data_IF_811686810647
#
_entry.id   IF_811686810647
#
_cell.length_a   1.000
_cell.length_b   1.000
_cell.length_c   1.000
_cell.angle_alpha   90.00
_cell.angle_beta   90.00
_cell.angle_gamma   90.00
#
_symmetry.space_group_name_H-M   'P 1'
#
loop_
_entity.id
_entity.type
_entity.pdbx_description
1 polymer ?
#
# COMPACT_ATOMS: atom_id res chain seq x y z
N UNK A 1 6.23 16.34 6.43
CA UNK A 1 6.12 14.81 6.06
C UNK A 1 4.65 14.90 6.29
N UNK A 2 3.69 14.31 5.53
CA UNK A 2 2.58 13.97 5.95
C UNK A 2 2.46 12.13 6.15
N UNK A 3 2.50 11.22 6.98
CA UNK A 3 2.19 10.13 7.05
C UNK A 3 0.97 9.04 7.94
N UNK A 4 0.64 8.32 7.07
CA UNK A 4 0.20 7.16 7.47
C UNK A 4 0.33 6.08 8.20
N UNK A 5 0.27 5.47 8.86
CA UNK A 5 0.67 4.00 9.77
C UNK A 5 0.02 3.85 10.82
N UNK A 6 0.19 2.55 11.05
CA UNK A 6 -0.37 1.92 12.28
C UNK A 6 0.59 2.37 13.73
N UNK A 7 -0.19 1.84 14.75
CA UNK A 7 0.63 2.06 15.62
C UNK A 7 2.07 1.84 16.15
N UNK A 8 3.17 2.00 16.09
CA UNK A 8 4.21 1.37 16.40
C UNK A 8 5.24 1.12 14.93
N UNK A 9 4.12 1.28 13.79
CA UNK A 9 5.17 1.29 12.57
C UNK A 9 5.80 2.62 12.02
N UNK A 10 7.15 2.37 11.14
CA UNK A 10 7.62 3.37 11.05
C UNK A 10 7.19 4.33 9.70
N UNK A 11 6.32 3.73 9.17
CA UNK A 11 5.53 3.70 7.58
C UNK A 11 4.92 3.18 7.28
N UNK A 12 3.18 3.73 6.43
CA UNK A 12 2.72 2.96 5.51
C UNK A 12 2.61 3.30 4.38
N UNK A 13 1.53 4.54 4.11
CA UNK A 13 1.75 5.76 3.01
C UNK A 13 2.27 6.95 3.48
N UNK A 14 2.68 7.87 2.43
CA UNK A 14 3.10 8.97 2.87
C UNK A 14 3.49 10.35 1.99
N UNK A 15 3.42 11.46 1.94
CA UNK A 15 4.48 12.30 1.28
C UNK A 15 5.41 13.26 1.89
N UNK A 16 5.97 13.78 1.55
CA UNK A 16 6.99 14.60 1.65
C UNK A 16 6.90 16.08 1.26
N UNK A 17 7.72 17.14 1.44
CA UNK A 17 7.58 18.36 1.49
C UNK A 17 8.06 18.54 0.05
N UNK A 18 9.34 18.04 -0.48
CA UNK A 18 9.82 17.38 -1.81
C UNK A 18 8.78 16.91 -2.73
N UNK A 19 7.57 16.59 -2.72
CA UNK A 19 6.39 16.48 -3.73
C UNK A 19 6.62 14.57 -3.71
N UNK A 20 7.57 14.20 -2.88
CA UNK A 20 7.74 12.65 -3.26
C UNK A 20 6.50 12.31 -2.27
N UNK A 21 5.83 10.79 -3.22
CA UNK A 21 4.98 10.70 -2.34
C UNK A 21 5.15 8.53 -2.19
N UNK A 22 4.47 8.22 -1.39
CA UNK A 22 4.50 6.22 -1.47
C UNK A 22 3.60 5.85 -1.04
N UNK A 23 2.73 5.05 -1.73
CA UNK A 23 1.79 3.88 -1.21
C UNK A 23 2.62 2.23 -1.22
N UNK A 24 1.80 1.44 -0.90
CA UNK A 24 1.97 0.29 -0.69
C UNK A 24 1.10 -0.82 -0.24
N UNK A 25 1.08 -1.52 -0.93
CA UNK A 25 0.37 -3.26 -0.78
C UNK A 25 0.87 -4.24 -0.48
N UNK A 26 0.72 -5.06 0.17
CA UNK A 26 1.59 -6.71 0.52
C UNK A 26 0.92 -7.35 -0.75
N UNK A 27 2.82 -7.86 -0.77
CA UNK A 27 2.60 -8.76 -1.72
C UNK A 27 3.22 -10.00 -1.66
N UNK A 28 3.14 -11.56 -1.71
CA UNK A 28 3.81 -12.40 -1.33
C UNK A 28 3.77 -13.76 -2.73
N UNK A 29 5.06 -14.41 -2.35
CA UNK A 29 6.05 -14.95 -3.25
C UNK A 29 6.46 -16.18 -2.62
N UNK A 30 6.67 -17.22 -2.81
CA UNK A 30 7.57 -18.48 -3.00
C UNK A 30 9.01 -18.05 -2.51
N UNK A 31 9.46 -16.53 -2.94
CA UNK A 31 10.72 -15.86 -2.44
C UNK A 31 11.20 -15.61 -1.10
N UNK A 32 9.51 -15.02 -0.25
CA UNK A 32 9.98 -14.74 0.91
C UNK A 32 10.34 -16.01 1.56
N UNK A 33 11.34 -15.42 2.54
CA UNK A 33 11.77 -15.98 3.68
C UNK A 33 11.87 -15.72 5.05
N UNK A 34 11.76 -16.53 6.27
CA UNK A 34 12.52 -15.72 7.30
C UNK A 34 13.57 -15.41 7.77
N UNK A 35 14.38 -14.70 7.80
CA UNK A 35 15.67 -13.91 8.01
C UNK A 35 16.37 -14.97 9.51
N UNK A 36 15.80 -15.47 10.26
CA UNK A 36 16.25 -16.18 11.60
C UNK A 36 15.41 -17.49 12.03
N UNK A 37 16.30 -18.20 12.84
CA UNK A 37 15.78 -19.54 13.28
C UNK A 37 14.34 -19.54 13.93
N UNK A 38 13.18 -20.09 13.07
CA UNK A 38 12.00 -20.13 13.77
C UNK A 38 11.92 -21.53 14.26
N UNK A 39 10.14 -21.62 14.50
CA UNK A 39 9.22 -22.83 14.48
C UNK A 39 8.21 -22.30 13.87
N UNK A 40 8.07 -23.56 12.93
CA UNK A 40 6.83 -23.09 12.28
C UNK A 40 5.41 -23.51 12.69
N UNK A 41 4.12 -23.48 12.07
CA UNK A 41 3.36 -23.13 12.60
C UNK A 41 2.66 -24.73 13.31
N UNK A 42 3.85 -25.77 12.57
CA UNK A 42 3.13 -27.45 12.96
C UNK A 42 4.17 -27.83 14.56
N UNK A 43 5.09 -26.65 14.41
CA UNK A 43 5.44 -26.70 15.50
C UNK A 43 7.23 -28.02 15.40
N UNK A 44 7.85 -27.78 14.02
CA UNK A 44 9.22 -27.85 13.64
C UNK A 44 9.76 -26.62 13.68
N UNK A 45 10.98 -26.89 14.27
CA UNK A 45 12.12 -26.23 14.51
C UNK A 45 13.21 -26.25 13.06
N UNK A 46 13.20 -24.83 12.63
CA UNK A 46 13.81 -24.63 11.50
C UNK A 46 14.92 -23.73 11.70
N UNK A 47 16.60 -24.36 11.51
CA UNK A 47 17.57 -23.44 11.71
C UNK A 47 18.02 -23.01 10.07
N UNK A 48 17.91 -21.38 10.85
CA UNK A 48 18.63 -20.59 9.53
C UNK A 48 19.99 -19.64 9.99
N UNK A 49 20.67 -19.70 9.22
CA UNK A 49 21.65 -18.94 9.41
C UNK A 49 21.43 -17.24 8.90
N UNK A 50 21.27 -17.00 10.37
CA UNK A 50 20.69 -15.12 10.78
C UNK A 50 21.19 -14.33 9.22
N UNK A 51 20.10 -13.71 8.39
CA UNK A 51 20.82 -12.71 7.43
C UNK A 51 20.39 -11.38 8.37
N UNK A 52 21.21 -10.29 7.82
CA UNK A 52 20.65 -9.06 7.94
C UNK A 52 19.62 -8.37 6.89
N UNK A 53 18.05 -8.10 7.51
CA UNK A 53 17.20 -7.62 6.70
C UNK A 53 16.86 -6.47 7.16
N UNK A 54 16.00 -5.56 7.04
CA UNK A 54 14.94 -4.60 7.46
C UNK A 54 13.83 -4.44 7.18
N UNK A 55 12.47 -3.68 7.90
CA UNK A 55 11.90 -4.23 7.64
C UNK A 55 11.06 -3.18 6.41
N UNK A 56 10.24 -3.68 6.16
CA UNK A 56 9.69 -2.79 4.34
C UNK A 56 8.96 -1.32 5.43
N UNK A 57 8.31 -1.22 6.33
CA UNK A 57 8.14 0.11 6.33
C UNK A 57 9.61 0.93 7.04
N UNK A 58 10.64 0.77 7.27
CA UNK A 58 11.93 1.75 7.07
C UNK A 58 12.13 2.28 5.58
N UNK A 59 12.34 1.49 5.03
CA UNK A 59 12.34 1.57 3.25
C UNK A 59 11.10 2.90 2.72
N UNK A 60 9.86 2.69 2.77
CA UNK A 60 8.94 3.71 2.67
C UNK A 60 9.42 4.84 3.77
N UNK A 61 9.45 4.96 4.81
CA UNK A 61 10.39 5.87 5.79
C UNK A 61 11.33 6.88 4.99
N UNK A 62 12.50 5.88 4.46
CA UNK A 62 13.83 6.26 3.74
C UNK A 62 13.49 6.99 2.69
N UNK A 63 12.83 6.43 1.75
CA UNK A 63 12.00 6.81 0.31
C UNK A 63 11.69 8.42 1.10
N UNK A 64 10.67 8.63 2.07
CA UNK A 64 10.25 9.66 2.34
C UNK A 64 11.28 10.87 3.31
N UNK A 65 12.28 10.66 2.83
CA UNK A 65 13.61 11.61 3.82
C UNK A 65 14.08 12.15 2.36
N UNK A 66 14.23 10.99 1.26
CA UNK A 66 14.85 11.72 -0.63
C UNK A 66 14.19 13.00 -0.52
N UNK A 67 14.95 13.45 -1.30
CA UNK A 67 14.71 15.09 -2.15
C UNK A 67 14.62 14.44 -3.27
N UNK A 68 14.52 13.84 -4.13
CA UNK A 68 14.61 13.62 -5.51
C UNK A 68 14.49 11.81 -5.23
N UNK A 69 13.67 11.85 -6.61
CA UNK A 69 13.10 10.27 -6.94
C UNK A 69 14.16 9.35 -7.08
N UNK A 70 15.18 9.38 -8.10
CA UNK A 70 16.22 8.90 -8.40
C UNK A 70 17.18 8.38 -6.88
N UNK A 71 17.39 9.17 -6.13
CA UNK A 71 18.01 8.43 -5.08
C UNK A 71 16.63 7.71 -4.50
N UNK A 72 15.68 8.01 -4.22
CA UNK A 72 14.69 7.21 -3.69
C UNK A 72 14.41 5.70 -3.81
N UNK A 73 14.55 5.90 -5.70
CA UNK A 73 14.83 4.30 -6.13
C UNK A 73 15.55 3.68 -6.12
N UNK A 74 16.77 3.99 -6.34
CA UNK A 74 18.06 3.40 -5.93
C UNK A 74 17.99 3.34 -4.57
N UNK A 75 17.60 3.66 -3.24
CA UNK A 75 17.46 2.93 -2.26
C UNK A 75 16.71 2.12 -2.09
N UNK A 76 15.61 2.04 -2.87
CA UNK A 76 14.67 0.82 -2.96
C UNK A 76 15.25 -0.36 -3.46
N UNK A 77 15.87 -0.47 -4.65
CA UNK A 77 16.41 -1.41 -5.19
C UNK A 77 17.54 -2.21 -4.70
N UNK A 78 18.52 -1.15 -3.40
CA UNK A 78 19.36 -1.60 -2.27
C UNK A 78 18.67 -1.92 -1.33
N UNK A 79 17.93 -1.92 -0.59
CA UNK A 79 17.45 -2.18 0.50
C UNK A 79 17.33 -2.85 0.97
N UNK A 80 17.93 -4.09 1.83
CA UNK A 80 18.13 -5.25 2.39
C UNK A 80 16.82 -5.55 2.68
N UNK A 81 15.90 -7.02 2.34
CA UNK A 81 14.40 -7.68 2.56
C UNK A 81 14.70 -8.85 2.70
N UNK A 82 13.57 -9.35 2.80
CA UNK A 82 13.25 -10.86 3.08
C UNK A 82 11.69 -10.83 2.46
N UNK A 83 10.62 -10.04 2.02
CA UNK A 83 9.24 -10.15 2.12
C UNK A 83 8.92 -9.16 0.89
N UNK A 84 8.15 -10.08 -0.10
CA UNK A 84 7.99 -9.06 -1.05
C UNK A 84 6.33 -8.50 -0.79
N UNK A 85 7.05 -6.91 -1.76
CA UNK A 85 5.97 -6.18 -1.20
C UNK A 85 5.67 -4.92 -2.67
N UNK A 86 4.57 -4.55 -2.73
CA UNK A 86 4.46 -3.50 -3.52
C UNK A 86 4.80 -1.89 -3.23
N UNK A 87 5.22 -1.27 -3.69
CA UNK A 87 6.11 0.12 -3.59
C UNK A 87 4.84 0.92 -4.52
N UNK A 88 4.21 1.78 -4.89
CA UNK A 88 4.09 2.67 -5.51
C UNK A 88 4.30 3.82 -5.23
N UNK A 89 5.34 4.77 -5.72
CA UNK A 89 6.00 5.60 -6.06
C UNK A 89 5.59 7.25 -6.30
N UNK A 90 5.35 8.05 -6.81
CA UNK A 90 5.44 9.53 -7.37
C UNK A 90 6.22 10.56 -6.89
N UNK A 91 6.58 11.18 -8.14
CA UNK A 91 7.01 12.56 -7.97
C UNK A 91 5.86 13.62 -8.35
N UNK A 92 5.93 14.38 -7.60
CA UNK A 92 5.31 16.21 -8.17
C UNK A 92 5.85 16.83 -8.93
N UNK A 93 6.87 16.25 -9.14
CA UNK A 93 7.75 17.27 -10.37
C UNK A 93 6.97 18.41 -11.52
N UNK A 94 7.77 18.90 -12.37
CA UNK A 94 7.35 19.37 -12.91
C UNK A 94 6.45 18.96 -14.19
N UNK A 95 6.69 17.50 -14.36
CA UNK A 95 5.77 16.95 -15.07
C UNK A 95 4.79 15.77 -14.81
N UNK A 96 5.40 15.28 -13.53
CA UNK A 96 4.17 14.64 -12.53
C UNK A 96 5.01 13.06 -13.08
N UNK A 97 5.45 12.51 -12.23
CA UNK A 97 5.95 11.27 -12.58
C UNK A 97 5.73 10.07 -11.11
N UNK A 98 5.13 8.83 -12.28
CA UNK A 98 4.90 7.78 -10.55
C UNK A 98 5.31 6.33 -11.75
N UNK A 99 5.71 5.12 -10.94
CA UNK A 99 5.98 3.98 -11.03
C UNK A 99 5.61 3.15 -10.12
N UNK A 100 5.19 1.82 -10.26
CA UNK A 100 4.96 0.73 -8.85
C UNK A 100 6.04 -0.06 -9.56
N UNK A 101 6.38 -0.51 -7.99
CA UNK A 101 7.43 -1.50 -8.22
C UNK A 101 6.97 -2.63 -7.06
N UNK A 102 7.16 -3.68 -7.68
CA UNK A 102 6.78 -5.27 -7.56
C UNK A 102 8.05 -5.44 -7.11
N UNK A 103 8.50 -6.07 -5.85
CA UNK A 103 9.76 -6.23 -5.13
C UNK A 103 8.97 -7.71 -4.25
N UNK A 104 10.06 -8.64 -4.58
CA UNK A 104 10.94 -9.73 -4.51
C UNK A 104 12.60 -9.87 -3.11
N UNK A 105 12.29 -10.31 -2.55
CA UNK A 105 13.77 -10.86 -1.56
C UNK A 105 15.23 -10.04 -2.84
N UNK A 106 14.84 -10.88 -4.04
CA UNK A 106 15.96 -11.00 -5.09
C UNK A 106 15.51 -10.11 -6.01
N UNK A 107 14.38 -9.33 -6.49
CA UNK A 107 14.32 -8.23 -7.69
C UNK A 107 13.10 -7.33 -7.35
N UNK A 108 13.18 -6.44 -7.85
CA UNK A 108 12.29 -5.45 -8.38
C UNK A 108 12.10 -5.00 -9.82
N UNK A 109 10.54 -5.68 -9.92
CA UNK A 109 10.14 -5.28 -11.23
C UNK A 109 9.23 -3.93 -11.46
N UNK A 110 9.39 -3.23 -12.38
CA UNK A 110 9.13 -1.69 -12.43
C UNK A 110 7.89 -1.74 -13.87
N UNK A 111 6.47 -1.58 -13.08
CA UNK A 111 5.26 -1.04 -13.95
C UNK A 111 5.06 0.24 -13.76
N UNK A 112 5.48 0.78 -14.74
CA UNK A 112 5.21 1.85 -15.33
C UNK A 112 3.11 1.91 -15.81
N UNK A 113 2.60 3.17 -16.12
CA UNK A 113 1.48 3.29 -16.79
C UNK A 113 1.52 3.59 -18.07
N UNK A 114 0.69 2.99 -19.18
CA UNK A 114 0.93 3.69 -20.61
C UNK A 114 0.66 4.95 -20.08
N UNK A 115 1.53 5.63 -21.04
CA UNK A 115 1.39 6.94 -21.78
C UNK A 115 0.04 8.02 -21.71
N UNK A 116 -0.90 7.29 -21.90
CA UNK A 116 -2.10 7.91 -22.23
C UNK A 116 -3.09 7.60 -20.92
N UNK A 117 -2.34 7.26 -19.90
CA UNK A 117 -3.01 6.89 -18.45
C UNK A 117 -2.46 8.05 -17.88
N UNK A 118 -3.66 8.68 -16.87
CA UNK A 118 -2.55 9.92 -15.98
C UNK A 118 -3.22 8.67 -14.19
N UNK A 119 -2.97 8.02 -14.66
CA UNK A 119 -2.64 7.10 -13.18
C UNK A 119 -2.13 5.68 -13.26
N UNK A 120 -1.78 4.93 -12.14
CA UNK A 120 -1.47 3.60 -11.82
C UNK A 120 -2.20 3.24 -10.88
N UNK A 121 -2.61 1.58 -10.72
CA UNK A 121 -3.45 1.14 -10.45
C UNK A 121 -2.89 -0.11 -9.58
N UNK A 122 -2.44 -0.38 -7.99
CA UNK A 122 -2.03 -2.17 -8.19
C UNK A 122 -2.80 -2.29 -6.53
N UNK A 123 -2.77 -3.94 -6.74
CA UNK A 123 -3.59 -4.63 -5.59
C UNK A 123 -2.32 -5.48 -4.64
N UNK A 124 -2.73 -6.66 -4.64
CA UNK A 124 -2.50 -7.59 -3.77
C UNK A 124 -1.67 -8.70 -4.19
N UNK A 125 -1.44 -8.34 -5.78
CA UNK A 125 -1.01 -10.20 -7.02
C UNK A 125 -0.08 -9.37 -7.58
N UNK A 126 0.92 -9.81 -8.10
CA UNK A 126 2.36 -9.17 -9.38
C UNK A 126 1.52 -9.75 -10.62
N UNK A 127 1.66 -8.37 -11.14
CA UNK A 127 1.03 -7.90 -12.44
C UNK A 127 2.26 -7.94 -13.22
N UNK A 128 3.33 -8.23 -12.82
CA UNK A 128 5.04 -7.49 -14.18
C UNK A 128 4.86 -9.14 -14.74
N UNK A 129 4.67 -8.78 -16.59
CA UNK A 129 4.82 -10.16 -17.26
C UNK A 129 6.26 -11.15 -17.08
N UNK A 130 7.28 -9.96 -16.62
CA UNK A 130 8.55 -10.71 -16.12
C UNK A 130 8.54 -11.49 -14.74
N UNK A 131 7.99 -11.11 -13.51
CA UNK A 131 7.40 -12.20 -12.55
C UNK A 131 6.77 -12.90 -12.61
N UNK A 132 5.71 -12.99 -13.54
CA UNK A 132 4.47 -13.80 -13.91
C UNK A 132 5.37 -15.08 -14.59
N UNK A 133 6.14 -14.98 -15.82
CA UNK A 133 6.06 -15.56 -16.43
C UNK A 133 8.02 -16.53 -15.86
N UNK A 134 7.90 -16.49 -14.40
CA UNK A 134 9.26 -17.23 -13.75
C UNK A 134 9.10 -18.34 -13.22
N UNK A 135 9.35 -19.04 -13.71
CA UNK A 135 9.33 -20.88 -13.29
C UNK A 135 9.69 -21.27 -11.89
N UNK A 136 10.79 -19.96 -11.26
CA UNK A 136 11.18 -20.76 -10.02
C UNK A 136 10.84 -19.65 -8.86
N UNK A 137 9.79 -18.49 -9.15
CA UNK A 137 8.98 -17.70 -8.38
C UNK A 137 7.87 -17.80 -8.90
N UNK A 138 6.57 -18.40 -7.40
CA UNK A 138 5.09 -17.78 -7.95
C UNK A 138 4.86 -17.24 -7.07
N UNK A 139 3.70 -16.21 -7.16
CA UNK A 139 2.63 -15.30 -6.40
C UNK A 139 2.32 -16.46 -5.90
N UNK A 140 2.22 -16.12 -3.94
CA UNK A 140 1.23 -16.85 -2.79
C UNK A 140 0.17 -15.98 -2.88
N UNK A 141 -0.07 -15.06 -3.42
CA UNK A 141 -1.67 -14.55 -3.16
C UNK A 141 -2.47 -15.19 -3.87
N UNK A 142 -3.65 -15.25 -3.64
CA UNK A 142 -4.14 -16.82 -4.72
C UNK A 142 -4.98 -16.33 -5.09
N UNK A 143 -4.94 -15.15 -5.43
CA UNK A 143 -6.48 -14.25 -6.86
C UNK A 143 -7.47 -14.37 -6.34
N UNK A 144 -7.83 -14.25 -4.99
CA UNK A 144 -9.33 -14.04 -4.14
C UNK A 144 -9.49 -12.64 -4.56
N UNK A 145 -9.87 -11.59 -3.48
CA UNK A 145 -9.91 -10.39 -3.47
C UNK A 145 -9.28 -9.39 -4.51
N UNK A 146 -8.33 -9.55 -4.70
CA UNK A 146 -7.12 -8.74 -5.29
C UNK A 146 -7.39 -8.42 -6.68
N UNK A 147 -7.80 -9.50 -7.54
CA UNK A 147 -8.03 -9.71 -8.94
C UNK A 147 -9.01 -8.86 -9.21
N UNK A 148 -10.82 -9.32 -9.14
CA UNK A 148 -11.33 -8.68 -9.26
C UNK A 148 -11.27 -7.22 -8.54
N UNK A 149 -10.78 -6.64 -7.36
CA UNK A 149 -10.37 -5.23 -6.55
C UNK A 149 -9.83 -4.39 -7.99
N UNK A 150 -8.67 -5.05 -8.52
CA UNK A 150 -8.43 -4.02 -9.33
C UNK A 150 -8.82 -3.96 -10.66
N UNK A 151 -9.81 -4.71 -10.97
CA UNK A 151 -10.48 -4.39 -12.43
C UNK A 151 -11.47 -3.85 -12.23
N UNK A 152 -12.34 -3.65 -10.93
CA UNK A 152 -13.48 -2.72 -10.79
C UNK A 152 -13.18 -1.08 -9.95
N UNK A 153 -11.76 -1.11 -9.77
CA UNK A 153 -11.53 0.08 -9.67
C UNK A 153 -10.90 0.52 -10.56
N UNK A 154 -10.31 -0.12 -11.61
CA UNK A 154 -9.94 0.78 -12.94
C UNK A 154 -11.06 0.64 -13.82
N UNK A 155 -12.26 0.16 -13.90
CA UNK A 155 -13.10 0.25 -14.34
C UNK A 155 -14.01 1.41 -14.15
N UNK A 156 -14.31 2.27 -13.03
CA UNK A 156 -14.66 3.04 -12.17
C UNK A 156 -13.91 4.39 -12.46
N UNK A 157 -12.23 4.33 -13.15
CA UNK A 157 -11.80 5.31 -13.54
C UNK A 157 -11.15 5.70 -14.94
N UNK A 158 -11.24 4.35 -15.69
CA UNK A 158 -10.46 4.31 -17.09
C UNK A 158 -10.88 5.06 -17.83
N UNK A 159 -12.00 5.09 -17.73
CA UNK A 159 -13.22 6.30 -18.21
C UNK A 159 -12.77 7.57 -18.70
N UNK A 160 -12.18 8.33 -17.34
CA UNK A 160 -11.44 9.09 -17.34
C UNK A 160 -10.02 9.39 -17.27
N UNK A 161 -9.54 8.51 -18.00
CA UNK A 161 -8.42 8.75 -17.55
C UNK A 161 -7.56 9.64 -18.74
N UNK A 162 -8.12 10.29 -19.61
CA UNK A 162 -7.76 11.91 -20.32
C UNK A 162 -7.66 13.23 -19.53
N UNK A 163 -7.40 12.98 -18.24
CA UNK A 163 -7.06 14.46 -17.70
C UNK A 163 -8.61 14.72 -17.38
N UNK A 164 -9.68 13.80 -17.28
CA UNK A 164 -10.49 14.10 -16.56
C UNK A 164 -11.08 13.46 -15.51
N UNK A 165 -10.32 12.64 -14.74
CA UNK A 165 -9.89 11.83 -13.18
C UNK A 165 -9.61 13.37 -12.11
N UNK A 166 -11.21 13.75 -11.76
CA UNK A 166 -11.32 14.00 -9.80
C UNK A 166 -11.37 13.23 -8.95
N UNK A 167 -11.09 14.00 -7.95
CA UNK A 167 -11.35 13.98 -6.51
C UNK A 167 -12.85 12.89 -6.46
N UNK A 168 -13.77 13.39 -7.09
CA UNK A 168 -15.10 12.71 -6.79
C UNK A 168 -15.13 11.53 -7.11
N UNK A 169 -14.45 11.20 -8.70
CA UNK A 169 -14.72 9.98 -9.23
C UNK A 169 -13.50 8.92 -8.58
N UNK A 170 -12.49 9.54 -8.11
CA UNK A 170 -11.46 8.37 -7.48
C UNK A 170 -12.34 8.07 -6.03
N UNK A 171 -12.98 8.77 -5.55
CA UNK A 171 -13.98 8.62 -4.22
C UNK A 171 -15.01 7.34 -4.46
N UNK A 172 -15.70 7.84 -5.74
CA UNK A 172 -16.85 6.93 -5.81
C UNK A 172 -16.14 5.55 -6.23
N UNK A 173 -15.05 5.72 -7.29
CA UNK A 173 -14.27 4.06 -7.25
C UNK A 173 -13.56 3.49 -6.27
N UNK A 174 -13.36 4.05 -5.06
CA UNK A 174 -12.81 3.72 -4.00
C UNK A 174 -14.30 3.38 -3.08
N UNK A 175 -15.29 3.50 -3.60
CA UNK A 175 -16.73 3.06 -3.11
C UNK A 175 -17.48 1.99 -3.40
N UNK A 176 -16.71 1.39 -4.36
CA UNK A 176 -17.42 -0.12 -4.96
C UNK A 176 -17.41 -0.84 -3.48
N UNK A 177 -18.27 -1.80 -3.76
CA UNK A 177 -18.82 -2.99 -3.11
C UNK A 177 -18.77 -4.23 -3.79
N UNK A 178 -18.71 -4.29 -4.48
CA UNK A 178 -18.69 -5.70 -5.86
C UNK A 178 -17.90 -6.94 -4.96
N UNK A 179 -19.02 -7.94 -4.79
CA UNK A 179 -18.71 -8.98 -3.77
C UNK A 179 -18.07 -8.51 -2.31
N UNK A 180 -18.97 -7.54 -1.76
CA UNK A 180 -19.07 -7.50 -0.44
C UNK A 180 -18.85 -8.57 0.85
N UNK A 181 -18.13 -8.64 2.27
CA UNK A 181 -17.24 -7.26 2.17
C UNK A 181 -15.78 -7.63 1.74
N UNK A 182 -15.83 -7.99 0.84
CA UNK A 182 -14.29 -8.59 0.06
C UNK A 182 -13.75 -7.37 -1.00
N UNK A 183 -14.84 -6.40 -1.11
CA UNK A 183 -14.59 -5.26 -2.43
C UNK A 183 -13.77 -4.43 -2.11
N UNK A 184 -13.88 -3.67 -2.94
CA UNK A 184 -12.54 -2.50 -2.80
C UNK A 184 -13.21 -1.48 -2.20
N UNK A 185 -14.20 -0.82 -1.76
CA UNK A 185 -13.95 -0.80 -0.25
C UNK A 185 -14.65 -2.05 0.70
N UNK A 186 -13.30 -2.20 1.26
CA UNK A 186 -13.83 -3.98 2.31
C UNK A 186 -14.02 -3.53 3.41
N UNK A 187 -14.76 -3.88 4.05
CA UNK A 187 -15.49 -4.35 5.39
C UNK A 187 -15.20 -5.17 6.26
N UNK A 188 -14.82 -5.25 7.38
CA UNK A 188 -14.67 -6.29 8.44
C UNK A 188 -15.55 -7.58 7.96
N UNK A 189 -15.66 -8.52 8.39
CA UNK A 189 -16.75 -9.68 7.74
C UNK A 189 -16.28 -10.26 9.50
N UNK A 190 -17.75 -10.32 10.06
CA UNK A 190 -17.56 -10.63 11.64
C UNK A 190 -17.75 -12.26 11.26
N UNK A 191 -18.70 -13.07 10.70
CA UNK A 191 -18.53 -13.94 10.80
C UNK A 191 -17.76 -14.87 9.66
N UNK A 192 -16.94 -14.86 9.15
CA UNK A 192 -16.05 -15.37 7.79
C UNK A 192 -16.69 -17.08 7.66
N UNK A 193 -17.20 -17.72 7.40
CA UNK A 193 -17.48 -18.59 6.73
C UNK A 193 -16.75 -19.59 5.52
N UNK A 194 -15.72 -19.53 5.48
CA UNK A 194 -14.72 -19.57 5.01
C UNK A 194 -14.69 -21.07 4.63
N UNK A 195 -15.82 -22.02 3.95
CA UNK A 195 -15.98 -23.31 3.78
C UNK A 195 -15.44 -23.91 3.03
N UNK A 196 -14.77 -23.17 1.91
CA UNK A 196 -14.08 -23.87 0.73
C UNK A 196 -12.40 -23.58 1.04
N UNK A 197 -12.36 -22.33 1.55
CA UNK A 197 -10.72 -21.68 1.38
C UNK A 197 -10.51 -21.91 2.78
N UNK A 198 -11.03 -22.72 3.35
CA UNK A 198 -10.15 -23.03 5.19
C UNK A 198 -9.43 -23.85 5.06
N UNK A 199 -9.48 -25.36 3.73
CA UNK A 199 -9.14 -26.35 3.36
C UNK A 199 -7.70 -26.07 2.45
N UNK A 200 -7.60 -24.92 2.31
CA UNK A 200 -6.20 -24.52 1.30
C UNK A 200 -5.29 -24.56 2.15
N UNK A 201 -4.06 -25.34 1.67
CA UNK A 201 -2.91 -25.34 2.82
C UNK A 201 -2.15 -24.10 2.44
N UNK A 202 -1.85 -22.40 3.46
CA UNK A 202 -1.32 -21.50 3.25
C UNK A 202 -2.17 -20.40 2.51
N UNK A 203 -3.73 -20.55 2.98
CA UNK A 203 -4.11 -19.51 2.50
C UNK A 203 -4.66 -18.44 3.88
N UNK A 204 -3.81 -17.22 3.88
CA UNK A 204 -4.60 -16.42 4.67
C UNK A 204 -5.54 -16.49 4.76
N UNK A 205 -6.42 -17.00 6.40
CA UNK A 205 -7.49 -16.85 7.00
C UNK A 205 -8.00 -15.58 6.98
N UNK A 206 -9.44 -15.02 5.93
CA UNK A 206 -9.76 -13.73 6.44
C UNK A 206 -9.19 -12.96 7.84
N UNK A 207 -8.67 -11.96 7.55
CA UNK A 207 -8.67 -11.18 8.49
C UNK A 207 -9.55 -10.55 9.38
N UNK A 208 -9.95 -10.25 10.48
CA UNK A 208 -11.13 -9.19 10.89
C UNK A 208 -11.13 -8.01 10.28
N UNK A 209 -9.74 -7.35 10.03
CA UNK A 209 -9.40 -5.93 9.55
C UNK A 209 -9.06 -5.66 8.14
N UNK A 210 -10.13 -4.52 7.72
CA UNK A 210 -9.64 -3.89 6.72
C UNK A 210 -8.32 -3.53 6.26
N UNK A 211 -7.18 -4.65 5.41
CA UNK A 211 -6.33 -3.75 4.81
C UNK A 211 -6.19 -2.88 3.77
N UNK A 212 -5.60 -2.25 3.42
CA UNK A 212 -5.02 -1.70 2.36
C UNK A 212 -4.99 -1.91 1.03
N UNK A 213 -6.03 -2.70 0.31
CA UNK A 213 -6.39 -3.12 -0.73
C UNK A 213 -5.97 -2.79 -1.85
N UNK A 214 -6.55 -1.51 -2.46
CA UNK A 214 -5.94 -1.23 -3.68
C UNK A 214 -4.99 -0.02 -3.45
N UNK A 215 -4.21 0.62 -4.38
CA UNK A 215 -3.50 2.21 -4.40
C UNK A 215 -4.18 2.38 -5.65
N UNK A 216 -3.81 3.96 -5.74
CA UNK A 216 -4.23 4.86 -7.22
C UNK A 216 -3.29 5.77 -6.76
N UNK A 217 -2.25 6.12 -7.25
CA UNK A 217 -1.36 7.31 -7.80
C UNK A 217 -2.37 8.21 -9.00
N UNK A 218 -2.47 9.50 -9.28
CA UNK A 218 -2.69 10.06 -10.51
C UNK A 218 -1.14 10.43 -10.98
N UNK A 219 -1.26 10.59 -12.24
CA UNK A 219 -0.07 11.24 -12.50
C UNK A 219 -0.63 12.81 -13.12
N UNK A 220 -0.28 13.57 -12.71
CA UNK A 220 -0.99 14.94 -13.66
C UNK A 220 -0.12 15.59 -14.35
N UNK A 221 -0.90 15.86 -15.44
CA UNK A 221 0.16 16.22 -17.26
C UNK A 221 0.15 18.00 -16.90
N UNK A 222 -0.92 18.65 -16.05
CA UNK A 222 -0.66 19.52 -16.43
C UNK A 222 -0.48 20.78 -14.71
N UNK A 223 0.56 21.68 -14.70
CA UNK A 223 0.73 22.85 -13.81
C UNK A 223 -0.56 23.58 -13.53
N UNK A 224 -1.04 23.05 -12.41
CA UNK A 224 -2.14 23.76 -11.94
C UNK A 224 -1.37 25.32 -11.16
N UNK A 225 -1.93 26.73 -12.37
CA UNK A 225 -1.61 27.79 -12.18
C UNK A 225 -1.24 28.04 -10.46
N UNK A 226 -2.34 27.56 -9.79
CA UNK A 226 -2.04 27.90 -8.56
C UNK A 226 -1.40 27.42 -6.74
N UNK A 227 -0.65 26.41 -7.71
CA UNK A 227 -0.51 25.54 -6.64
C UNK A 227 1.12 26.02 -6.80
N UNK A 228 1.64 27.64 -6.28
CA UNK A 228 2.92 27.72 -5.58
C UNK A 228 2.51 27.59 -4.43
N UNK A 229 3.70 26.74 -3.63
CA UNK A 229 3.50 25.85 -2.31
C UNK A 229 3.17 27.35 -1.37
N UNK A 230 1.22 27.81 -1.53
CA UNK A 230 0.67 28.75 -0.68
C UNK A 230 0.58 27.49 0.84
N UNK A 231 1.40 27.84 2.13
CA UNK A 231 0.53 27.25 3.38
C UNK A 231 -0.15 26.10 3.31
N UNK A 232 0.64 25.23 3.97
CA UNK A 232 -0.30 23.71 3.76
C UNK A 232 -1.00 24.16 5.05
N UNK A 233 -1.16 25.12 5.87
CA UNK A 233 -1.96 25.67 6.69
C UNK A 233 -3.83 25.46 6.01
N UNK A 234 -3.86 25.95 5.30
CA UNK A 234 -5.43 26.52 4.77
C UNK A 234 -6.43 24.77 4.45
N UNK A 235 -5.79 23.73 4.50
CA UNK A 235 -6.37 22.44 4.23
C UNK A 235 -6.05 21.58 5.51
N UNK A 236 -6.07 22.03 6.50
CA UNK A 236 -5.93 21.18 8.29
C UNK A 236 -7.30 21.41 8.48
N UNK A 237 -8.70 22.11 7.99
CA UNK A 237 -9.94 22.55 8.55
C UNK A 237 -11.22 21.66 8.32
N UNK A 238 -10.60 20.69 7.70
CA UNK A 238 -11.93 19.89 7.49
C UNK A 238 -11.74 18.18 8.17
N UNK A 239 -10.35 18.12 9.12
CA UNK A 239 -11.10 16.63 10.16
C UNK A 239 -11.00 17.30 11.28
N UNK A 240 -12.11 18.10 11.51
CA UNK A 240 -12.75 18.09 13.32
C UNK A 240 -13.71 16.72 12.84
N UNK A 241 -13.46 15.45 13.66
CA UNK A 241 -14.43 15.01 13.77
C UNK A 241 -15.17 15.25 15.17
N UNK A 242 -16.34 15.85 15.08
CA UNK A 242 -17.35 16.10 15.80
C UNK A 242 -17.82 14.83 17.18
N UNK A 243 -16.69 14.89 18.00
CA UNK A 243 -17.16 13.43 18.86
C UNK A 243 -17.27 14.18 20.00
N UNK A 244 -18.52 14.47 20.76
CA UNK A 244 -18.41 15.34 22.49
C UNK A 244 -17.81 14.12 23.22
N UNK A 245 -16.52 14.74 23.21
CA UNK A 245 -15.65 14.14 24.54
C UNK A 245 -16.34 14.31 25.67
N UNK A 246 -16.57 13.53 26.64
CA UNK A 246 -17.33 13.36 27.83
C UNK A 246 -16.10 13.64 29.00
N UNK A 247 -15.42 14.54 29.11
CA UNK A 247 -14.25 14.84 30.43
C UNK A 247 -14.76 14.25 31.65
N UNK A 248 -14.26 13.31 31.83
CA UNK A 248 -14.47 12.41 33.74
C UNK A 248 -13.61 13.35 33.87
N UNK A 249 -13.74 14.38 34.96
CA UNK A 249 -12.85 15.20 35.89
C UNK A 249 -12.82 14.25 36.89
N UNK A 250 -11.73 13.63 37.47
CA UNK A 250 -10.61 12.77 38.24
C UNK A 250 -10.98 13.73 39.11
N UNK A 251 -11.98 14.36 40.45
CA UNK A 251 -11.57 14.82 41.44
C UNK A 251 -10.29 13.76 42.84
N UNK A 252 -9.49 14.44 43.05
CA UNK A 252 -8.93 14.79 43.99
C UNK A 252 -8.62 13.73 45.29
N UNK A 253 -7.22 12.56 45.14
CA UNK A 253 -7.28 11.97 46.23
C UNK A 253 -6.46 12.80 47.30
N UNK A 254 -7.08 13.49 48.00
CA UNK A 254 -6.37 14.54 49.37
C UNK A 254 -7.14 14.29 50.61
N UNK A 255 -6.87 13.69 51.35
CA UNK A 255 -6.92 13.90 52.87
C UNK A 255 -8.15 14.44 53.81
N UNK A 256 -8.49 13.56 54.72
CA UNK A 256 -8.51 13.72 55.86
C UNK A 256 -9.46 12.54 56.37
#
# INVERSE_FOLDING_TARGET
>A
MFLLAEAGQLGRSGMNSFGMAVTANSLMSTDDYVPISHTTRTGIFVPVEPKPVLPISLLRGMFLECAHLSEGLVAIDNFPRHVSNNLTVASADTTGFGMCLEITPDRVYKLCSDVEDAYIVHTNHFRHPGCLSRSDIRDRYPGGSSWFRHQQFTKGIHPHRRGLLDKSKIISAFSDHLSYPESVCCHPDKNPIDSVISHYPGYPSRVPLPQLLVSCITLAKTPSPSVRVRHVWEYLNLFTLRVPLKLRTMSGVGSS
#
